data_IF_962421950927
#
_entry.id   IF_962421950927
#
_cell.length_a   1.000
_cell.length_b   1.000
_cell.length_c   1.000
_cell.angle_alpha   90.00
_cell.angle_beta   90.00
_cell.angle_gamma   90.00
#
_symmetry.space_group_name_H-M   'P 1'
#
loop_
_entity.id
_entity.type
_entity.pdbx_description
1 polymer ?
#
# COMPACT_ATOMS: atom_id res chain seq x y z
N UNK A 1 11.03 14.43 20.80
CA UNK A 1 12.15 13.34 20.97
C UNK A 1 11.34 13.08 19.44
N UNK A 2 11.85 13.30 18.34
CA UNK A 2 11.65 12.96 17.12
C UNK A 2 13.29 12.70 16.57
N UNK A 3 13.70 11.31 16.56
CA UNK A 3 14.37 10.85 15.65
C UNK A 3 14.00 11.31 14.23
N UNK A 4 14.26 11.72 13.63
CA UNK A 4 14.39 12.34 12.03
C UNK A 4 13.38 11.09 11.28
N UNK A 5 12.14 11.44 11.07
CA UNK A 5 11.47 9.81 10.68
C UNK A 5 12.55 9.66 9.29
N UNK A 6 13.45 10.10 8.52
CA UNK A 6 13.82 9.94 7.59
C UNK A 6 15.48 9.58 7.75
N UNK A 7 15.72 9.21 9.62
CA UNK A 7 16.47 8.22 10.11
C UNK A 7 15.80 7.07 10.06
N UNK A 8 14.94 6.49 10.09
CA UNK A 8 14.04 5.31 10.45
C UNK A 8 14.29 4.50 9.23
N UNK A 9 14.08 5.44 8.25
CA UNK A 9 14.17 4.95 6.42
C UNK A 9 15.26 4.94 6.37
N UNK A 10 16.32 5.27 6.82
CA UNK A 10 17.87 5.00 6.19
C UNK A 10 18.22 4.19 7.04
N UNK A 11 17.89 3.66 8.22
CA UNK A 11 18.38 2.07 9.28
C UNK A 11 18.11 1.30 8.39
N UNK A 12 16.70 1.55 7.73
CA UNK A 12 16.39 0.33 6.84
C UNK A 12 17.09 0.48 5.67
N UNK A 13 17.70 1.15 5.38
CA UNK A 13 18.42 1.45 3.77
C UNK A 13 17.43 1.60 2.84
N UNK A 14 16.02 2.08 3.09
CA UNK A 14 15.28 2.45 2.18
C UNK A 14 15.12 4.05 1.43
N UNK A 15 15.16 4.10 0.26
CA UNK A 15 15.64 5.28 -0.19
C UNK A 15 14.00 5.91 0.23
N UNK A 16 14.56 7.22 0.94
CA UNK A 16 13.01 7.94 0.86
C UNK A 16 13.43 9.52 0.76
N UNK A 17 12.64 10.04 -0.24
CA UNK A 17 12.01 11.73 -0.02
C UNK A 17 11.20 12.48 0.99
N UNK A 18 10.80 13.98 0.93
CA UNK A 18 9.72 14.09 1.82
C UNK A 18 8.36 13.78 1.33
N UNK A 19 8.34 12.91 0.18
CA UNK A 19 7.06 12.66 0.02
C UNK A 19 6.62 11.40 -0.80
N UNK A 20 8.02 10.50 -0.64
CA UNK A 20 7.88 8.99 -1.26
C UNK A 20 8.59 8.18 -0.97
N UNK A 21 8.09 6.88 -0.57
CA UNK A 21 9.42 5.78 -0.34
C UNK A 21 9.81 4.66 -1.68
N UNK A 22 10.80 4.70 -1.82
CA UNK A 22 10.96 4.25 -2.79
C UNK A 22 11.37 2.22 -2.31
N UNK A 23 10.99 1.40 -3.10
CA UNK A 23 10.52 0.07 -2.57
C UNK A 23 11.32 -0.47 -4.46
N UNK A 24 12.59 -1.68 -4.34
CA UNK A 24 13.29 -2.17 -4.98
C UNK A 24 12.98 -3.69 -3.96
N UNK A 25 13.91 -4.86 -5.21
CA UNK A 25 14.15 -6.15 -5.19
C UNK A 25 14.95 -6.28 -3.51
N UNK A 26 15.81 -5.21 -3.29
CA UNK A 26 16.59 -5.52 -1.96
C UNK A 26 15.65 -4.80 -0.56
N UNK A 27 14.75 -4.37 -1.36
CA UNK A 27 13.93 -4.04 -0.16
C UNK A 27 12.80 -4.47 0.44
N UNK A 28 12.00 -5.48 -0.17
CA UNK A 28 11.03 -6.96 0.11
C UNK A 28 11.35 -7.59 1.39
N UNK A 29 12.54 -7.99 1.67
CA UNK A 29 13.03 -8.20 2.94
C UNK A 29 12.89 -7.47 4.22
N UNK A 30 12.70 -6.41 4.14
CA UNK A 30 12.38 -4.96 5.15
C UNK A 30 11.23 -4.50 4.85
N UNK A 31 10.07 -5.16 4.84
CA UNK A 31 8.34 -4.59 4.60
C UNK A 31 8.13 -4.78 5.92
N UNK A 32 8.01 -5.79 6.31
CA UNK A 32 7.65 -5.52 7.67
C UNK A 32 8.55 -5.10 8.94
N UNK A 33 9.16 -4.35 8.89
CA UNK A 33 10.14 -3.01 8.86
C UNK A 33 9.70 -2.25 9.22
N UNK A 34 9.52 -1.67 7.76
CA UNK A 34 8.62 -0.37 7.07
C UNK A 34 7.02 -0.61 7.53
N UNK A 35 6.04 -1.51 8.08
CA UNK A 35 4.97 -2.18 8.36
C UNK A 35 4.87 -1.39 9.85
N UNK A 36 5.91 -1.69 10.65
CA UNK A 36 5.97 -1.35 11.88
C UNK A 36 6.35 0.26 11.95
N UNK A 37 6.59 0.89 11.31
CA UNK A 37 7.26 2.20 11.01
C UNK A 37 5.57 2.63 10.88
N UNK A 38 4.63 2.21 10.03
CA UNK A 38 3.61 2.46 9.33
C UNK A 38 2.74 2.80 10.62
N UNK A 39 2.56 1.51 11.26
CA UNK A 39 1.18 1.29 12.15
C UNK A 39 1.83 2.13 13.28
N UNK A 40 3.06 2.50 13.43
CA UNK A 40 3.66 3.06 14.81
C UNK A 40 3.64 4.54 14.86
N UNK A 41 3.30 5.20 13.31
CA UNK A 41 3.34 6.55 13.02
C UNK A 41 1.87 6.65 12.30
N UNK A 42 1.16 5.65 12.31
CA UNK A 42 -0.09 5.54 11.70
C UNK A 42 -0.05 6.37 10.28
N UNK A 43 0.90 6.09 9.72
CA UNK A 43 1.35 6.47 7.93
C UNK A 43 -0.01 6.21 6.99
N UNK A 44 -0.51 6.57 6.59
CA UNK A 44 -1.17 6.58 4.71
C UNK A 44 0.07 6.55 4.26
N UNK A 45 -0.33 5.19 2.75
CA UNK A 45 0.36 5.70 1.50
C UNK A 45 0.03 4.97 0.77
N UNK A 46 0.02 5.98 -0.61
CA UNK A 46 -0.43 5.36 -1.82
C UNK A 46 0.54 4.45 -2.36
N UNK A 47 -0.07 3.59 -3.37
CA UNK A 47 0.76 2.48 -4.37
C UNK A 47 -0.07 2.93 -5.75
N UNK A 48 0.69 3.45 -6.80
CA UNK A 48 0.06 2.96 -7.88
C UNK A 48 0.55 2.23 -9.14
N UNK A 49 -0.56 1.13 -9.89
CA UNK A 49 -0.15 -0.12 -10.32
C UNK A 49 -0.88 0.34 -11.59
N UNK A 50 0.15 0.41 -12.91
CA UNK A 50 -0.27 0.64 -14.25
C UNK A 50 -1.12 -0.64 -14.55
N UNK A 51 -1.10 -1.71 -13.63
CA UNK A 51 -1.48 -3.10 -14.72
C UNK A 51 -2.77 -3.32 -14.14
N UNK A 52 -3.56 -2.29 -12.95
CA UNK A 52 -5.07 -2.45 -12.52
C UNK A 52 -5.34 -1.60 -12.47
N UNK A 53 -6.89 -1.69 -13.13
CA UNK A 53 -7.63 -2.53 -13.54
C UNK A 53 -7.26 -2.76 -15.45
N UNK A 54 -7.22 -4.11 -15.60
CA UNK A 54 -6.75 -4.54 -16.70
C UNK A 54 -7.79 -3.77 -18.30
N UNK A 55 -9.05 -3.15 -17.70
CA UNK A 55 -9.99 -2.51 -18.71
C UNK A 55 -10.23 -1.31 -18.61
N UNK A 56 -9.58 -0.26 -19.76
CA UNK A 56 -9.55 0.81 -20.29
C UNK A 56 -8.65 2.04 -18.89
N UNK A 57 -8.65 2.05 -18.04
CA UNK A 57 -8.16 3.03 -17.33
C UNK A 57 -6.78 3.46 -17.10
N UNK A 58 -5.88 3.84 -16.94
CA UNK A 58 -4.65 4.46 -17.13
C UNK A 58 -3.84 3.95 -15.72
N UNK A 59 -4.09 2.94 -15.00
CA UNK A 59 -4.04 2.64 -13.75
C UNK A 59 -4.80 2.22 -12.53
N UNK A 60 -4.42 2.39 -11.48
CA UNK A 60 -5.31 2.70 -10.17
C UNK A 60 -4.46 2.85 -8.82
N UNK A 61 -4.88 3.66 -8.05
CA UNK A 61 -4.42 3.82 -6.69
C UNK A 61 -4.74 3.14 -6.14
N UNK A 62 -3.59 2.34 -5.10
CA UNK A 62 -4.38 1.17 -3.84
C UNK A 62 -3.84 2.43 -2.67
N UNK A 63 -4.98 2.85 -1.53
CA UNK A 63 -4.45 4.07 -0.80
C UNK A 63 -4.76 3.30 0.60
N UNK A 64 -3.60 3.14 1.29
CA UNK A 64 -3.78 2.50 2.41
C UNK A 64 -4.02 3.41 3.63
N UNK A 65 -4.13 2.99 4.90
CA UNK A 65 -4.17 3.55 6.11
C UNK A 65 -4.58 2.80 7.29
N UNK A 66 -3.71 3.00 8.05
CA UNK A 66 -3.60 2.21 9.44
C UNK A 66 -4.23 2.62 10.59
N UNK A 67 -5.40 1.93 11.29
CA UNK A 67 -6.03 2.80 12.38
C UNK A 67 -6.88 1.21 12.96
N UNK A 68 -6.10 1.03 14.18
CA UNK A 68 -6.11 -0.55 14.88
C UNK A 68 -6.43 -1.83 13.48
N UNK A 69 -6.49 -1.77 12.69
CA UNK A 69 -6.51 -2.60 11.16
C UNK A 69 -6.03 -1.65 10.16
N UNK A 70 -5.59 -2.65 9.33
CA UNK A 70 -5.33 -1.94 8.02
C UNK A 70 -6.51 -1.55 7.02
N UNK A 71 -6.66 -0.41 6.44
CA UNK A 71 -7.79 -0.12 5.69
C UNK A 71 -7.27 0.42 4.01
N UNK A 72 -8.21 -0.08 3.16
CA UNK A 72 -8.04 0.80 1.67
C UNK A 72 -9.05 1.06 0.78
N UNK A 73 -8.36 1.77 0.27
CA UNK A 73 -9.60 2.68 -0.61
C UNK A 73 -8.45 2.42 -2.03
N UNK A 74 -9.46 2.20 -2.83
CA UNK A 74 -8.61 1.49 -4.46
C UNK A 74 -9.21 2.55 -5.64
N UNK A 75 -8.61 3.20 -6.41
CA UNK A 75 -9.15 3.23 -8.12
C UNK A 75 -8.57 4.34 -8.60
N UNK A 76 -8.70 4.34 -9.36
CA UNK A 76 -8.68 6.13 -10.63
C UNK A 76 -8.50 7.31 -9.35
N UNK A 77 -7.71 7.72 -8.94
CA UNK A 77 -7.94 8.76 -7.55
C UNK A 77 -8.67 8.22 -6.83
N UNK A 78 -8.56 7.01 -5.78
CA UNK A 78 -9.02 6.09 -5.06
C UNK A 78 -10.41 6.07 -5.03
N UNK A 79 -11.18 5.78 -5.93
CA UNK A 79 -13.02 5.68 -6.44
C UNK A 79 -13.01 3.99 -6.27
N UNK A 80 -13.10 3.44 -4.76
CA UNK A 80 -13.70 1.68 -5.16
C UNK A 80 -15.00 1.79 -4.52
N UNK A 81 -16.04 2.37 -3.84
CA UNK A 81 -17.34 2.43 -3.80
C UNK A 81 -17.02 2.11 -2.35
N UNK A 82 -15.92 2.35 -1.44
CA UNK A 82 -15.89 1.70 0.08
C UNK A 82 -14.82 1.57 0.13
N UNK A 83 -14.53 1.38 1.68
CA UNK A 83 -13.38 0.97 2.46
C UNK A 83 -13.71 0.03 2.78
N UNK A 84 -12.33 -1.01 2.77
CA UNK A 84 -12.10 -2.26 2.69
C UNK A 84 -11.06 -2.76 3.90
N UNK A 85 -11.39 -3.98 4.54
CA UNK A 85 -10.33 -4.02 5.94
C UNK A 85 -9.35 -4.83 5.08
N UNK A 86 -7.49 -4.63 5.24
CA UNK A 86 -6.82 -6.00 4.18
C UNK A 86 -6.26 -6.20 5.20
N UNK A 87 -5.91 -7.41 5.00
CA UNK A 87 -4.75 -8.18 6.18
C UNK A 87 -3.26 -7.74 5.76
N UNK A 88 -2.75 -7.31 6.80
CA UNK A 88 -1.32 -6.74 6.57
C UNK A 88 -0.38 -8.18 5.55
N UNK A 89 -0.50 -9.37 5.81
CA UNK A 89 0.45 -10.02 5.34
C UNK A 89 -0.35 -10.21 3.21
N UNK A 90 -1.58 -9.46 3.33
CA UNK A 90 -1.98 -9.48 2.10
C UNK A 90 -1.62 -8.35 1.58
N UNK A 91 -1.28 -7.21 2.04
CA UNK A 91 -0.38 -6.20 1.81
C UNK A 91 1.20 -5.91 1.32
N UNK A 92 1.98 -6.67 2.16
CA UNK A 92 2.77 -6.92 1.58
C UNK A 92 3.46 -7.97 0.60
N UNK A 93 2.14 -9.21 0.34
CA UNK A 93 2.29 -9.50 -0.39
C UNK A 93 2.14 -8.97 -2.08
N UNK A 94 1.09 -8.18 -2.20
CA UNK A 94 1.09 -7.26 -3.09
C UNK A 94 2.07 -6.33 -3.58
N UNK A 95 2.47 -5.81 -2.68
CA UNK A 95 3.95 -5.03 -2.54
C UNK A 95 4.92 -5.66 -2.90
N UNK A 96 5.16 -6.96 -2.95
CA UNK A 96 6.16 -7.58 -3.06
C UNK A 96 5.89 -8.29 -4.63
N UNK A 97 4.99 -8.56 -5.03
CA UNK A 97 4.52 -9.15 -6.11
C UNK A 97 5.06 -7.84 -7.40
N UNK A 98 4.55 -6.84 -6.70
CA UNK A 98 4.61 -5.84 -7.78
C UNK A 98 5.66 -5.25 -7.67
N UNK A 99 6.50 -5.12 -6.97
CA UNK A 99 7.79 -4.52 -6.83
C UNK A 99 8.93 -5.71 -7.70
N UNK A 100 9.05 -7.15 -7.57
CA UNK A 100 9.23 -7.87 -8.65
C UNK A 100 8.91 -7.59 -10.09
N UNK A 101 7.59 -7.25 -10.30
CA UNK A 101 7.13 -6.88 -11.62
C UNK A 101 7.55 -5.64 -12.36
N UNK A 102 7.44 -4.72 -11.49
CA UNK A 102 8.03 -3.15 -11.94
C UNK A 102 9.87 -3.03 -11.98
N UNK A 103 10.02 -4.26 -11.15
CA UNK A 103 11.63 -4.41 -10.76
C UNK A 103 11.83 -3.01 -8.75
N UNK A 104 11.02 -1.71 -9.49
CA UNK A 104 10.89 -0.88 -8.17
C UNK A 104 9.45 -0.23 -8.35
N UNK A 105 8.89 0.06 -7.27
CA UNK A 105 7.68 1.06 -6.94
C UNK A 105 7.81 1.74 -6.15
N UNK A 106 6.98 3.15 -5.99
CA UNK A 106 6.76 4.41 -4.84
C UNK A 106 5.76 4.13 -4.81
N UNK A 107 6.13 4.40 -3.18
CA UNK A 107 5.12 4.46 -1.93
C UNK A 107 4.87 5.90 -2.06
N UNK A 108 4.01 6.50 -2.42
CA UNK A 108 3.70 7.99 -2.12
C UNK A 108 2.90 7.97 -0.60
N UNK A 109 3.89 8.69 1.01
CA UNK A 109 3.76 8.80 2.22
C UNK A 109 2.70 10.09 1.97
N UNK A 110 2.95 11.39 1.37
CA UNK A 110 2.64 13.00 2.17
C UNK A 110 1.04 12.88 0.71
N UNK A 111 0.59 13.76 1.32
CA UNK A 111 -0.52 13.90 0.46
C UNK A 111 -1.77 12.95 -0.48
N UNK A 112 -1.65 11.72 0.72
CA UNK A 112 -2.10 10.56 0.55
C UNK A 112 -4.03 10.23 0.44
N UNK A 113 -4.48 10.13 -0.86
CA UNK A 113 -5.89 10.87 -1.30
C UNK A 113 -6.73 9.43 -0.73
N UNK A 114 -6.72 9.35 0.87
CA UNK A 114 -7.78 8.32 1.71
C UNK A 114 -8.65 8.68 1.38
N UNK A 115 -10.16 8.48 0.90
CA UNK A 115 -11.45 8.61 1.27
C UNK A 115 -12.09 8.43 1.85
N UNK A 116 -12.16 8.74 3.07
CA UNK A 116 -12.93 8.65 4.40
C UNK A 116 -14.35 8.64 4.24
N UNK A 117 -14.96 9.35 3.33
CA UNK A 117 -16.50 9.65 2.92
C UNK A 117 -17.18 8.54 2.65
N UNK A 118 -16.26 7.27 1.97
CA UNK A 118 -16.86 6.13 1.56
C UNK A 118 -17.10 5.28 3.07
N UNK A 119 -18.27 4.44 2.70
CA UNK A 119 -18.77 3.40 3.88
C UNK A 119 -17.99 2.13 3.95
N UNK A 120 -17.65 1.73 5.11
CA UNK A 120 -16.87 0.36 5.14
C UNK A 120 -17.38 -0.39 4.78
N UNK A 121 -16.65 -1.52 4.26
CA UNK A 121 -17.56 -2.57 3.82
C UNK A 121 -17.81 -3.89 4.24
N UNK A 122 -18.45 -4.79 4.31
CA UNK A 122 -18.82 -5.74 5.35
C UNK A 122 -17.44 -6.77 5.08
N UNK A 123 -17.79 -7.84 6.52
CA UNK A 123 -16.79 -8.53 6.19
C UNK A 123 -17.16 -9.97 5.35
N UNK A 124 -18.19 -10.16 4.49
CA UNK A 124 -17.89 -10.40 3.40
C UNK A 124 -17.13 -10.41 2.35
N UNK A 125 -17.64 -9.07 1.99
CA UNK A 125 -16.86 -7.86 1.22
C UNK A 125 -15.63 -7.59 1.00
N UNK A 126 -14.89 -7.63 2.53
CA UNK A 126 -13.46 -7.42 2.55
C UNK A 126 -12.91 -9.08 2.74
N UNK A 127 -13.67 -9.72 2.76
CA UNK A 127 -12.97 -11.04 2.98
C UNK A 127 -12.55 -11.34 0.96
N UNK A 128 -13.75 -11.06 0.45
CA UNK A 128 -13.49 -11.50 -1.43
C UNK A 128 -12.44 -10.12 -1.98
N UNK A 129 -12.45 -8.85 -1.15
CA UNK A 129 -11.69 -8.24 -1.53
C UNK A 129 -9.71 -8.66 -1.28
N UNK A 130 -9.91 -9.28 -0.05
CA UNK A 130 -8.55 -9.94 0.40
C UNK A 130 -7.89 -11.09 -0.48
N UNK A 131 -9.18 -11.54 -0.91
CA UNK A 131 -8.86 -12.83 -1.92
C UNK A 131 -8.85 -12.28 -3.70
N UNK A 132 -9.20 -11.32 -3.84
CA UNK A 132 -8.99 -10.97 -4.98
C UNK A 132 -7.21 -10.40 -5.25
N UNK A 133 -6.56 -9.66 -4.02
CA UNK A 133 -5.40 -8.94 -3.82
C UNK A 133 -4.61 -9.94 -3.60
N UNK A 134 -4.51 -11.23 -3.26
CA UNK A 134 -4.16 -12.37 -2.90
C UNK A 134 -3.57 -12.72 -4.46
N UNK A 135 -4.98 -12.44 -5.69
CA UNK A 135 -3.98 -13.26 -6.71
C UNK A 135 -4.13 -12.19 -7.64
N UNK A 136 -4.15 -11.27 -7.50
CA UNK A 136 -3.40 -9.86 -8.51
C UNK A 136 -1.41 -9.45 -8.29
N UNK A 137 -1.46 -9.99 -9.55
CA UNK A 137 0.33 -9.59 -9.05
C UNK A 137 0.89 -11.01 -8.99
N UNK A 138 0.20 -12.68 -8.73
CA UNK A 138 0.64 -13.37 -8.86
C UNK A 138 1.62 -14.33 -9.78
N UNK A 139 2.39 -13.87 -9.26
CA UNK A 139 3.87 -15.02 -9.70
C UNK A 139 3.78 -16.20 -10.09
N UNK A 140 3.46 -16.50 -11.33
CA UNK A 140 2.94 -18.26 -11.73
C UNK A 140 4.45 -19.24 -11.40
#
# INVERSE_FOLDING_TARGET
MIESLSNKFLKLGIPVDQKKVTLDLTSISKLDDLFEIFEKHKFKFDVFDAQYPQISDEGAYFSYSFDKVWKMTLGNHGWSGGIYIIDKEVIINQLTNLTILENKIELKIRNVNFFKQFTEKSDSENFEMNGRLKEIHKLV
#
